data_IF_370510328947
#
_entry.id   IF_370510328947
#
_cell.length_a   1.000
_cell.length_b   1.000
_cell.length_c   1.000
_cell.angle_alpha   90.00
_cell.angle_beta   90.00
_cell.angle_gamma   90.00
#
_symmetry.space_group_name_H-M   'P 1'
#
loop_
_entity.id
_entity.type
_entity.pdbx_description
1 polymer ?
#
# COMPACT_ATOMS: atom_id res chain seq x y z
N UNK A 1 24.40 -22.37 16.83
CA UNK A 1 24.22 -20.99 16.42
C UNK A 1 25.30 -20.62 15.66
N UNK A 2 25.09 -20.49 14.52
CA UNK A 2 25.80 -19.44 13.35
C UNK A 2 26.39 -17.97 14.13
N UNK A 3 27.19 -17.57 13.28
CA UNK A 3 28.00 -16.25 14.09
C UNK A 3 26.63 -15.42 13.26
N UNK A 4 25.72 -15.65 12.41
CA UNK A 4 24.57 -14.70 12.08
C UNK A 4 23.35 -14.77 12.88
N UNK A 5 23.31 -15.86 13.11
CA UNK A 5 22.97 -15.65 14.93
C UNK A 5 22.86 -14.98 15.80
N UNK A 6 24.19 -15.13 16.15
CA UNK A 6 24.34 -14.01 17.23
C UNK A 6 24.50 -12.52 17.07
N UNK A 7 24.89 -12.37 15.74
CA UNK A 7 25.10 -11.07 15.48
C UNK A 7 23.49 -10.23 15.59
N UNK A 8 22.75 -11.07 14.47
CA UNK A 8 21.21 -10.70 14.89
C UNK A 8 20.71 -10.59 16.29
N UNK A 9 20.87 -11.74 17.14
CA UNK A 9 20.04 -11.78 18.19
C UNK A 9 20.55 -10.48 19.06
N UNK A 10 21.91 -10.25 18.75
CA UNK A 10 22.22 -8.98 19.93
C UNK A 10 22.16 -7.61 19.20
N UNK A 11 21.89 -7.46 18.02
CA UNK A 11 21.14 -6.81 17.34
C UNK A 11 19.86 -6.30 17.31
N UNK A 12 19.08 -7.70 17.99
CA UNK A 12 17.28 -7.45 18.09
C UNK A 12 16.96 -6.37 19.22
N UNK A 13 18.14 -6.57 20.32
CA UNK A 13 18.77 -5.75 21.63
C UNK A 13 18.70 -4.23 21.43
N UNK A 14 19.28 -3.70 20.44
CA UNK A 14 19.15 -2.51 20.39
C UNK A 14 18.40 -1.68 18.72
N UNK A 15 17.27 -2.07 18.67
CA UNK A 15 16.49 -1.68 17.84
C UNK A 15 16.81 -0.20 17.10
N UNK A 16 17.31 0.96 17.43
CA UNK A 16 17.69 1.89 16.37
C UNK A 16 18.71 1.68 16.10
N UNK A 17 19.91 1.30 16.40
CA UNK A 17 21.25 0.27 16.06
C UNK A 17 20.87 -0.36 14.62
N UNK A 18 20.22 -0.92 15.06
CA UNK A 18 19.74 -2.28 13.88
C UNK A 18 18.74 -1.36 12.67
N UNK A 19 17.58 -0.72 12.52
CA UNK A 19 17.45 0.48 12.20
C UNK A 19 17.99 1.41 11.16
N UNK A 20 19.44 1.51 11.81
CA UNK A 20 20.54 2.42 11.06
C UNK A 20 21.14 1.89 10.47
N UNK A 21 21.74 1.05 10.47
CA UNK A 21 22.49 -0.39 9.47
C UNK A 21 21.48 -0.56 8.81
N UNK A 22 20.62 -1.30 9.04
CA UNK A 22 19.48 -1.17 7.45
C UNK A 22 19.16 -0.58 6.43
N UNK A 23 18.87 0.91 6.99
CA UNK A 23 19.09 2.47 6.29
C UNK A 23 20.31 2.43 5.87
N UNK A 24 21.18 2.35 6.68
CA UNK A 24 22.60 2.61 5.60
C UNK A 24 23.06 1.57 4.62
N UNK A 25 22.91 0.37 4.64
CA UNK A 25 22.67 -0.88 3.82
C UNK A 25 21.71 -0.58 2.46
N UNK A 26 20.66 -0.06 2.73
CA UNK A 26 19.75 -0.46 1.69
C UNK A 26 20.22 1.67 0.99
N UNK A 27 20.74 2.42 1.53
CA UNK A 27 20.85 3.74 0.68
C UNK A 27 21.77 3.16 -0.34
N UNK A 28 23.15 2.60 0.78
CA UNK A 28 24.29 1.97 -0.51
C UNK A 28 24.00 1.35 -1.77
N UNK A 29 23.22 -0.08 -1.27
CA UNK A 29 22.54 -1.08 -2.21
C UNK A 29 21.39 0.19 -3.53
N UNK A 30 20.98 0.74 -2.67
CA UNK A 30 20.12 1.65 -3.71
C UNK A 30 21.17 2.45 -4.37
N UNK A 31 22.10 3.18 -4.24
CA UNK A 31 22.98 4.20 -4.81
C UNK A 31 23.60 3.60 -6.08
N UNK A 32 24.16 1.72 -5.42
CA UNK A 32 25.29 1.43 -6.86
C UNK A 32 24.40 0.35 -7.99
N UNK A 33 22.96 0.15 -7.26
CA UNK A 33 21.50 -0.40 -8.11
C UNK A 33 21.67 0.41 -9.59
N UNK A 34 21.65 -0.25 -10.34
CA UNK A 34 21.03 -0.38 -11.52
C UNK A 34 19.62 0.56 -11.72
N UNK A 35 19.45 1.52 -12.31
CA UNK A 35 18.13 2.32 -12.47
C UNK A 35 17.34 1.47 -13.57
N UNK A 36 16.02 0.75 -13.18
CA UNK A 36 15.32 0.26 -13.72
C UNK A 36 14.94 1.11 -14.32
N UNK A 37 14.74 1.29 -15.86
CA UNK A 37 13.33 2.29 -16.40
C UNK A 37 12.17 1.99 -16.43
N UNK A 38 11.10 2.27 -16.43
CA UNK A 38 10.00 1.33 -16.34
C UNK A 38 9.55 2.11 -18.19
N UNK A 39 9.81 1.25 -18.87
CA UNK A 39 8.90 0.84 -20.30
C UNK A 39 7.02 1.35 -20.43
N UNK A 40 7.11 2.24 -21.25
CA UNK A 40 5.34 2.64 -21.25
C UNK A 40 5.04 4.08 -20.63
N UNK A 41 3.92 4.00 -20.77
CA UNK A 41 3.71 5.92 -20.44
C UNK A 41 3.06 5.21 -18.76
N UNK A 42 3.34 5.52 -17.31
CA UNK A 42 3.02 5.86 -16.63
C UNK A 42 1.98 6.60 -15.82
N UNK A 43 1.17 6.95 -15.70
CA UNK A 43 -0.01 7.63 -15.21
C UNK A 43 -0.38 7.48 -13.86
N UNK A 44 -0.10 8.86 -12.69
CA UNK A 44 -0.85 8.46 -11.23
C UNK A 44 -1.89 9.27 -11.38
N UNK A 45 -3.01 8.30 -10.50
CA UNK A 45 -4.30 8.42 -10.44
C UNK A 45 -4.73 9.00 -9.23
N UNK A 46 -4.00 8.46 -7.88
CA UNK A 46 -3.97 9.28 -6.30
C UNK A 46 -3.78 10.52 -6.65
N UNK A 47 -3.87 11.71 -5.53
CA UNK A 47 -3.62 12.76 -5.34
C UNK A 47 -2.25 13.17 -5.35
N UNK A 48 -1.20 14.02 -5.27
CA UNK A 48 -0.49 14.17 -4.88
C UNK A 48 -0.57 14.92 -3.63
N UNK A 49 -0.89 14.73 -2.79
CA UNK A 49 -1.12 15.38 -1.04
C UNK A 49 0.36 14.60 0.04
N UNK A 50 0.38 14.96 0.57
CA UNK A 50 1.72 14.77 1.46
C UNK A 50 1.22 13.81 2.90
N UNK A 51 -0.18 14.22 3.04
CA UNK A 51 -0.87 13.72 4.07
C UNK A 51 -1.03 12.27 4.60
N UNK A 52 -1.70 11.88 3.36
CA UNK A 52 -1.92 10.33 3.16
C UNK A 52 -1.19 9.59 2.55
N UNK A 53 -1.09 8.48 2.33
CA UNK A 53 -0.90 7.25 1.33
C UNK A 53 -1.81 6.31 0.91
N UNK A 54 -1.92 5.81 -0.50
CA UNK A 54 -2.53 5.43 -1.36
C UNK A 54 -2.07 4.41 -1.73
N UNK A 55 -2.67 3.32 -1.33
CA UNK A 55 -2.67 1.60 -2.14
C UNK A 55 -3.69 1.13 -2.65
N UNK A 56 -3.33 -0.10 -2.75
CA UNK A 56 -4.91 -1.16 -3.09
C UNK A 56 -4.60 -2.45 -2.11
N UNK A 57 -3.10 -3.00 -2.14
CA UNK A 57 -2.64 -4.11 -1.32
C UNK A 57 -3.14 -5.25 -1.59
N UNK A 58 -3.90 -5.53 -1.85
CA UNK A 58 -4.70 -6.99 -2.75
C UNK A 58 -4.27 -7.45 -4.48
N UNK A 59 -3.23 -8.16 -4.05
CA UNK A 59 -2.08 -8.24 -5.08
C UNK A 59 -2.98 -9.22 -6.41
N UNK A 60 -3.94 -10.07 -5.87
CA UNK A 60 -4.39 -11.19 -6.60
C UNK A 60 -5.88 -10.83 -6.83
N UNK A 61 -6.37 -9.07 -6.69
CA UNK A 61 -7.61 -9.05 -7.64
C UNK A 61 -7.12 -8.01 -8.20
N UNK A 62 -8.25 -7.43 -9.27
CA UNK A 62 -8.06 -6.38 -9.98
C UNK A 62 -9.05 -5.16 -9.38
N UNK A 63 -8.30 -3.66 -9.12
CA UNK A 63 -8.57 -2.98 -8.15
C UNK A 63 -9.91 -1.63 -9.45
N UNK A 64 -9.95 -2.25 -10.55
CA UNK A 64 -10.61 -2.18 -11.33
C UNK A 64 -11.93 -3.06 -11.19
N UNK A 65 -13.17 -1.56 -11.80
CA UNK A 65 -14.06 -1.94 -12.08
C UNK A 65 -14.22 -3.13 -13.77
N UNK A 66 -15.51 -3.39 -13.71
CA UNK A 66 -15.54 -4.41 -14.62
C UNK A 66 -15.72 -3.47 -16.23
N UNK A 67 -16.09 -2.29 -16.01
CA UNK A 67 -15.87 -1.42 -17.34
C UNK A 67 -14.70 -0.16 -17.05
N UNK A 68 -14.00 -0.82 -16.53
CA UNK A 68 -12.45 0.00 -16.82
C UNK A 68 -12.37 1.68 -16.71
N UNK A 69 -13.51 2.26 -15.79
CA UNK A 69 -13.55 3.21 -15.32
C UNK A 69 -13.03 3.96 -13.85
N UNK A 70 -14.19 2.90 -13.39
CA UNK A 70 -13.69 2.80 -11.88
C UNK A 70 -12.50 2.05 -11.25
N UNK A 71 -11.80 2.57 -10.03
CA UNK A 71 -10.70 1.97 -9.41
C UNK A 71 -11.04 2.05 -7.84
N UNK A 72 -11.09 0.71 -6.93
CA UNK A 72 -11.05 0.55 -5.64
C UNK A 72 -8.93 1.20 -5.20
N UNK A 73 -9.21 2.32 -4.38
CA UNK A 73 -7.95 2.72 -3.93
C UNK A 73 -8.35 2.51 -1.69
N UNK A 74 -7.61 2.19 -1.26
CA UNK A 74 -7.41 2.71 0.30
C UNK A 74 -6.60 3.62 0.41
N UNK A 75 -7.04 4.87 1.69
CA UNK A 75 -6.12 5.65 2.03
C UNK A 75 -5.79 5.23 3.79
N UNK A 76 -4.58 5.69 3.65
CA UNK A 76 -3.86 5.54 5.31
C UNK A 76 -3.30 7.13 5.70
N UNK A 77 -3.15 7.35 6.81
CA UNK A 77 -2.10 8.55 7.08
C UNK A 77 -0.65 7.62 6.85
N UNK A 78 -0.19 6.81 7.38
CA UNK A 78 0.84 6.49 7.31
C UNK A 78 0.75 4.19 7.04
N UNK A 79 1.66 4.06 5.93
CA UNK A 79 1.85 2.59 5.61
C UNK A 79 3.37 2.08 6.06
N UNK A 80 4.13 2.94 6.56
CA UNK A 80 5.52 2.71 6.96
C UNK A 80 5.22 1.99 8.48
N UNK A 81 5.15 2.22 9.53
CA UNK A 81 4.67 1.85 10.52
C UNK A 81 3.74 0.91 10.41
N UNK A 82 3.71 -0.17 11.71
CA UNK A 82 2.25 -0.88 11.71
C UNK A 82 1.57 0.22 12.61
N UNK A 83 0.15 -0.07 11.92
CA UNK A 83 -0.89 0.72 12.07
C UNK A 83 -1.05 0.43 13.88
N UNK A 84 -1.56 1.16 14.60
CA UNK A 84 -2.44 1.57 15.33
C UNK A 84 -3.40 0.50 15.17
N UNK A 85 -4.13 -0.58 16.26
CA UNK A 85 -5.17 -1.14 15.85
C UNK A 85 -6.75 -0.48 15.93
N UNK A 86 -6.56 0.85 16.53
CA UNK A 86 -8.00 1.32 16.24
C UNK A 86 -7.64 2.69 15.04
N UNK A 87 -6.70 2.89 13.84
CA UNK A 87 -6.02 3.38 13.16
C UNK A 87 -6.83 2.83 12.14
N UNK A 88 -7.97 3.49 11.53
CA UNK A 88 -8.86 3.74 10.37
C UNK A 88 -7.66 3.77 9.20
N UNK A 89 -8.27 3.14 7.70
CA UNK A 89 -8.16 3.26 6.78
C UNK A 89 -9.44 3.92 6.19
N UNK A 90 -9.76 4.85 5.36
CA UNK A 90 -10.53 4.82 4.08
C UNK A 90 -10.64 3.98 2.55
N UNK A 91 -11.58 3.48 2.16
CA UNK A 91 -11.82 3.12 1.02
C UNK A 91 -12.38 4.23 0.03
N UNK A 92 -11.93 3.86 -0.89
CA UNK A 92 -11.98 5.48 -1.85
C UNK A 92 -12.58 4.64 -3.33
N UNK A 93 -13.25 5.27 -4.04
CA UNK A 93 -13.16 5.13 -5.17
C UNK A 93 -12.72 5.76 -5.97
N UNK A 94 -11.66 5.86 -7.45
CA UNK A 94 -11.30 6.56 -8.03
C UNK A 94 -12.20 6.64 -9.77
N UNK A 95 -12.78 8.04 -10.15
CA UNK A 95 -13.18 7.65 -11.26
C UNK A 95 -12.40 8.30 -12.41
N UNK A 96 -11.45 7.55 -12.99
CA UNK A 96 -10.66 8.05 -13.72
C UNK A 96 -11.18 8.21 -15.28
N UNK A 97 -12.94 8.73 -15.52
CA UNK A 97 -12.90 9.57 -16.69
C UNK A 97 -13.21 10.95 -16.23
N UNK A 98 -13.55 11.07 -14.97
CA UNK A 98 -13.97 12.34 -14.48
C UNK A 98 -12.76 12.87 -13.83
N UNK A 99 -11.94 13.26 -14.74
CA UNK A 99 -10.21 13.49 -13.46
C UNK A 99 -9.41 13.45 -12.57
N UNK A 100 -9.69 11.72 -12.25
CA UNK A 100 -9.32 11.25 -11.78
C UNK A 100 -10.19 11.30 -10.17
N UNK A 101 -11.84 11.88 -10.19
CA UNK A 101 -12.48 12.76 -9.04
C UNK A 101 -12.23 11.17 -7.95
N UNK A 102 -12.29 11.28 -6.80
CA UNK A 102 -12.33 10.67 -5.69
C UNK A 102 -13.41 10.86 -4.66
N UNK A 103 -13.99 9.78 -4.54
CA UNK A 103 -15.47 9.57 -3.57
C UNK A 103 -14.73 8.60 -2.17
N UNK A 104 -14.92 9.19 -1.14
CA UNK A 104 -15.12 8.08 0.06
C UNK A 104 -16.15 7.46 -0.29
N UNK A 105 -16.27 6.23 -0.36
CA UNK A 105 -17.48 5.13 0.13
C UNK A 105 -17.61 4.37 1.14
N UNK A 106 -16.19 4.14 2.32
CA UNK A 106 -16.53 3.31 3.44
C UNK A 106 -15.06 4.19 3.88
N UNK A 107 -15.20 3.33 5.29
CA UNK A 107 -13.96 3.44 6.72
C UNK A 107 -14.12 1.76 6.66
N UNK A 108 -12.86 1.08 7.36
CA UNK A 108 -12.64 0.13 7.56
C UNK A 108 -11.76 0.28 8.72
N UNK A 109 -11.25 -0.67 9.70
CA UNK A 109 -10.63 -0.60 11.14
C UNK A 109 -9.56 -1.83 10.81
N UNK A 110 -10.32 -2.67 10.05
CA UNK A 110 -9.38 -4.13 9.86
C UNK A 110 -8.63 -4.23 8.41
N UNK A 111 -7.63 -4.06 8.60
CA UNK A 111 -6.52 -3.61 7.13
C UNK A 111 -4.99 -3.93 7.54
N UNK A 112 -4.51 -4.14 6.67
CA UNK A 112 -2.67 -4.25 6.78
C UNK A 112 -2.50 -3.58 5.43
N UNK A 113 -1.10 -3.32 5.53
CA UNK A 113 -0.08 -2.55 4.54
C UNK A 113 0.10 -3.82 3.31
N UNK A 114 -0.03 -5.27 3.10
CA UNK A 114 0.28 -5.89 2.40
C UNK A 114 -1.06 -6.52 1.54
N UNK A 115 -1.99 -6.20 2.31
CA UNK A 115 -3.62 -7.16 1.61
C UNK A 115 -4.46 -5.84 1.68
N UNK A 116 -4.28 -4.92 2.24
CA UNK A 116 -5.44 -3.88 2.27
C UNK A 116 -6.22 -4.19 3.00
N UNK A 117 -7.46 -4.12 2.76
CA UNK A 117 -8.86 -4.64 3.57
C UNK A 117 -9.68 -5.46 2.88
N UNK A 118 -8.92 -6.38 2.03
CA UNK A 118 -9.05 -7.43 0.52
C UNK A 118 -10.31 -7.30 0.16
N UNK A 119 -10.35 -5.56 -0.34
CA UNK A 119 -11.35 -5.31 -0.91
C UNK A 119 -11.26 -5.58 -2.59
N UNK A 120 -12.92 -5.54 -2.95
CA UNK A 120 -12.56 -6.18 -4.14
C UNK A 120 -13.99 -6.32 -4.52
N UNK A 121 -13.88 -6.02 -6.17
CA UNK A 121 -15.56 -6.01 -6.72
C UNK A 121 -16.09 -7.29 -6.97
N UNK A 122 -17.43 -7.27 -6.64
CA UNK A 122 -18.12 -8.58 -6.01
C UNK A 122 -19.02 -8.84 -7.33
N UNK A 123 -18.93 -10.45 -7.92
CA UNK A 123 -19.57 -10.67 -8.95
C UNK A 123 -20.92 -11.05 -9.02
N UNK A 124 -21.68 -11.54 -9.93
CA UNK A 124 -21.14 -11.34 -11.67
C UNK A 124 -21.00 -10.39 -12.44
N UNK A 125 -21.34 -9.11 -11.81
CA UNK A 125 -21.18 -8.34 -13.15
C UNK A 125 -19.88 -7.08 -12.73
N UNK A 126 -19.22 -7.17 -11.36
CA UNK A 126 -18.02 -7.08 -10.77
C UNK A 126 -18.13 -5.27 -11.00
N UNK A 127 -18.89 -4.72 -10.75
CA UNK A 127 -18.90 -2.87 -10.99
C UNK A 127 -20.09 -2.43 -10.08
N UNK A 128 -21.09 -3.13 -9.47
CA UNK A 128 -21.99 -2.62 -9.02
C UNK A 128 -21.78 -2.48 -7.09
N UNK A 129 -20.99 -3.64 -6.97
CA UNK A 129 -21.02 -3.50 -5.40
C UNK A 129 -19.31 -4.20 -5.51
N UNK A 130 -19.26 -3.88 -3.64
CA UNK A 130 -17.19 -4.15 -3.62
C UNK A 130 -17.93 -4.86 -2.13
N UNK A 131 -16.96 -5.65 -2.08
CA UNK A 131 -16.23 -6.84 -0.77
C UNK A 131 -15.23 -6.31 -0.17
N UNK A 132 -15.12 -6.25 1.02
CA UNK A 132 -14.41 -5.95 1.87
C UNK A 132 -14.58 -5.58 3.54
N UNK A 133 -13.23 -6.30 4.04
CA UNK A 133 -13.53 -6.32 5.78
C UNK A 133 -13.62 -5.44 6.41
N UNK A 134 -14.06 -5.02 7.65
CA UNK A 134 -14.41 -3.89 8.53
C UNK A 134 -14.30 -4.66 10.39
#
# INVERSE_FOLDING_TARGET
MSIEQKINYQLNKLPLVKRGIKRAYQSVCYAVSKKIESEGNIVRLSPNDKEHEYFFGYYDKSPWDATGRYIICMRAKDTWSEPDPVESADILLIDTVKSNSIRKIATTHTWNVQQGCMAQWLGPDYKSHILYND
#
